data_IF_541451173294
#
_entry.id   IF_541451173294
#
_cell.length_a   1.000
_cell.length_b   1.000
_cell.length_c   1.000
_cell.angle_alpha   90.00
_cell.angle_beta   90.00
_cell.angle_gamma   90.00
#
_symmetry.space_group_name_H-M   'P 1'
#
loop_
_entity.id
_entity.type
_entity.pdbx_description
1 polymer ?
#
# COMPACT_ATOMS: atom_id res chain seq x y z
N UNK A 1 -8.29 1.85 21.86
CA UNK A 1 -7.17 2.10 20.66
C UNK A 1 -6.11 2.88 20.94
N UNK A 2 -4.79 2.74 20.85
CA UNK A 2 -4.11 3.72 20.07
C UNK A 2 -3.90 4.53 18.96
N UNK A 3 -4.07 5.40 18.98
CA UNK A 3 -4.59 6.25 17.55
C UNK A 3 -2.89 6.72 17.23
N UNK A 4 -3.06 6.90 15.66
CA UNK A 4 -1.83 6.90 15.24
C UNK A 4 -1.67 8.44 14.48
N UNK A 5 -0.61 9.18 15.29
CA UNK A 5 -0.86 10.85 15.18
C UNK A 5 0.21 10.96 13.84
N UNK A 6 -0.11 11.90 12.82
CA UNK A 6 1.07 11.52 12.20
C UNK A 6 1.34 13.35 11.94
N UNK A 7 2.69 13.78 12.13
CA UNK A 7 2.88 14.74 11.99
C UNK A 7 3.77 15.14 11.08
N UNK A 8 2.82 15.42 9.61
CA UNK A 8 3.72 15.69 8.40
C UNK A 8 4.53 16.41 8.42
N UNK A 9 4.67 17.81 9.21
CA UNK A 9 5.72 19.10 9.55
C UNK A 9 7.04 18.37 9.96
N UNK A 10 7.55 17.29 10.35
CA UNK A 10 8.07 16.39 10.92
C UNK A 10 8.78 15.66 10.24
N UNK A 11 8.09 14.96 8.87
CA UNK A 11 8.46 13.77 8.08
C UNK A 11 10.00 14.34 7.23
N UNK A 12 11.20 13.43 7.53
CA UNK A 12 11.96 14.04 6.48
C UNK A 12 11.84 13.04 5.21
N UNK A 13 11.08 12.16 4.92
CA UNK A 13 11.03 10.75 3.36
C UNK A 13 11.67 10.15 4.34
N UNK A 14 12.30 9.73 5.04
CA UNK A 14 13.43 8.37 5.46
C UNK A 14 12.44 7.20 5.18
N UNK A 15 10.90 7.04 5.34
CA UNK A 15 10.54 5.60 4.89
C UNK A 15 10.54 4.66 6.23
N UNK A 16 11.66 5.19 6.63
CA UNK A 16 11.49 3.64 8.02
C UNK A 16 10.28 3.49 8.85
N UNK A 17 8.98 4.26 8.84
CA UNK A 17 7.85 3.77 9.11
C UNK A 17 7.00 2.78 8.20
N UNK A 18 7.53 3.07 7.12
CA UNK A 18 7.17 2.05 5.93
C UNK A 18 7.91 0.59 6.69
N UNK A 19 8.96 0.57 6.59
CA UNK A 19 10.14 -0.82 6.87
C UNK A 19 9.75 -1.05 8.08
N UNK A 20 9.63 -0.47 9.37
CA UNK A 20 9.28 -0.93 10.70
C UNK A 20 7.42 -1.17 10.71
N UNK A 21 6.78 -0.81 9.31
CA UNK A 21 5.61 -1.62 9.36
C UNK A 21 5.50 -2.90 9.01
N UNK A 22 6.51 -2.78 7.85
CA UNK A 22 6.34 -4.33 7.32
C UNK A 22 7.19 -5.51 7.91
N UNK A 23 8.11 -4.79 8.47
CA UNK A 23 8.54 -6.01 9.86
C UNK A 23 7.45 -6.61 10.42
N UNK A 24 6.55 -5.43 11.38
CA UNK A 24 4.96 -5.94 12.37
C UNK A 24 4.19 -6.91 11.46
N UNK A 25 4.18 -7.13 10.19
CA UNK A 25 3.46 -7.75 9.20
C UNK A 25 4.10 -8.47 9.04
N UNK A 26 5.58 -8.67 8.71
CA UNK A 26 6.05 -10.25 8.22
C UNK A 26 5.69 -11.06 9.31
N UNK A 27 6.15 -12.52 8.53
CA UNK A 27 6.26 -13.82 9.59
C UNK A 27 7.28 -13.87 11.00
N UNK A 28 8.47 -13.85 10.34
CA UNK A 28 9.45 -13.85 11.44
C UNK A 28 9.97 -12.76 12.25
N UNK A 29 9.22 -11.11 11.82
CA UNK A 29 9.07 -10.00 12.62
C UNK A 29 10.45 -9.26 12.87
N UNK A 30 11.67 -10.12 12.01
CA UNK A 30 12.76 -9.42 11.97
C UNK A 30 13.38 -8.78 10.67
N UNK A 31 13.71 -7.59 10.60
CA UNK A 31 14.45 -7.13 9.46
C UNK A 31 15.25 -8.11 8.21
N UNK A 32 16.04 -8.50 8.62
CA UNK A 32 16.50 -9.17 7.51
C UNK A 32 16.38 -10.76 7.31
N UNK A 33 15.34 -11.28 8.34
CA UNK A 33 14.75 -12.29 7.54
C UNK A 33 13.27 -12.17 6.70
N UNK A 34 12.68 -10.50 7.21
CA UNK A 34 11.22 -10.24 6.24
C UNK A 34 11.56 -9.70 4.71
N UNK A 35 13.12 -9.47 4.42
CA UNK A 35 13.74 -9.21 3.34
C UNK A 35 13.83 -10.58 2.32
N UNK A 36 14.06 -12.11 2.97
CA UNK A 36 13.37 -12.96 1.98
C UNK A 36 12.15 -13.74 1.75
N UNK A 37 11.04 -13.28 3.17
CA UNK A 37 10.06 -13.44 3.17
C UNK A 37 9.10 -13.50 1.19
N UNK A 38 8.64 -14.79 1.19
CA UNK A 38 7.47 -14.88 0.59
C UNK A 38 6.20 -15.43 0.86
N UNK A 39 5.14 -14.45 0.16
CA UNK A 39 5.26 -12.93 -0.13
C UNK A 39 5.28 -12.21 0.03
N UNK A 40 6.16 -10.81 0.11
CA UNK A 40 7.08 -9.84 0.82
C UNK A 40 5.76 -9.52 2.02
N UNK A 41 6.35 -8.99 2.76
CA UNK A 41 5.43 -8.14 4.07
C UNK A 41 4.98 -7.13 3.44
N UNK A 42 3.58 -6.94 3.59
CA UNK A 42 2.55 -6.13 3.31
C UNK A 42 2.68 -4.60 4.55
N UNK A 43 3.12 -3.35 3.92
CA UNK A 43 2.69 -2.04 4.08
C UNK A 43 2.18 -1.37 4.32
N UNK A 44 0.98 -1.16 5.83
CA UNK A 44 -0.02 -0.13 5.82
C UNK A 44 0.31 1.21 5.62
N UNK A 45 1.52 1.60 5.90
CA UNK A 45 2.17 3.07 5.84
C UNK A 45 2.52 3.57 4.23
N UNK A 46 2.24 4.49 3.70
CA UNK A 46 3.10 4.69 2.46
C UNK A 46 3.62 6.32 2.58
N UNK A 47 4.70 6.20 2.31
CA UNK A 47 5.52 8.10 2.25
C UNK A 47 5.71 8.56 1.17
N UNK A 48 4.27 9.41 0.67
CA UNK A 48 4.13 10.32 -0.96
C UNK A 48 5.49 11.49 -0.97
N UNK A 49 6.10 11.59 -1.48
CA UNK A 49 7.01 12.74 -1.35
C UNK A 49 6.48 13.81 -2.60
N UNK A 50 6.79 14.64 -2.09
CA UNK A 50 6.04 15.71 -4.01
C UNK A 50 7.46 16.51 -4.13
N UNK A 51 8.02 16.03 -5.27
CA UNK A 51 9.26 16.77 -5.93
C UNK A 51 8.88 18.30 -5.46
N UNK A 52 7.71 19.16 -6.06
CA UNK A 52 8.15 20.03 -6.29
C UNK A 52 7.44 20.73 -5.13
N UNK A 53 7.02 20.24 -4.08
CA UNK A 53 7.44 21.42 -2.44
C UNK A 53 8.16 20.73 -1.35
N UNK A 54 8.90 19.81 -1.86
CA UNK A 54 10.04 19.32 -0.95
C UNK A 54 9.49 18.76 0.29
N UNK A 55 7.78 18.22 0.41
CA UNK A 55 6.78 18.28 1.26
C UNK A 55 6.78 15.97 1.60
N UNK A 56 6.97 15.73 2.41
CA UNK A 56 6.54 14.25 2.48
C UNK A 56 5.69 13.90 3.19
N UNK A 57 4.76 13.30 2.58
CA UNK A 57 3.60 12.99 3.82
C UNK A 57 3.23 11.30 3.52
N UNK A 58 3.42 11.16 5.65
CA UNK A 58 2.98 9.68 5.35
C UNK A 58 1.38 9.42 5.48
N UNK A 59 1.00 8.66 4.83
CA UNK A 59 -0.51 8.36 4.20
C UNK A 59 -0.62 6.83 4.76
N UNK A 60 -1.77 6.97 5.77
CA UNK A 60 -2.69 5.37 6.24
C UNK A 60 -3.81 5.26 6.10
N UNK A 61 -4.63 4.55 6.29
CA UNK A 61 -5.89 4.46 6.04
C UNK A 61 -6.43 4.75 7.63
N UNK A 62 -7.70 5.37 7.27
CA UNK A 62 -8.18 6.14 8.25
C UNK A 62 -9.48 5.66 9.09
N UNK A 63 -9.95 4.29 8.67
CA UNK A 63 -10.73 3.57 9.20
C UNK A 63 -12.28 4.14 9.34
N UNK A 64 -12.14 4.43 8.04
CA UNK A 64 -13.66 5.63 8.06
C UNK A 64 -14.70 5.15 8.40
N UNK A 65 -15.89 5.33 9.08
CA UNK A 65 -17.34 4.82 9.61
C UNK A 65 -17.98 4.44 8.47
N UNK A 66 -18.28 5.22 7.58
CA UNK A 66 -19.01 4.64 6.03
C UNK A 66 -17.48 4.39 5.36
N UNK A 67 -16.83 3.33 5.36
CA UNK A 67 -15.67 3.47 4.23
C UNK A 67 -16.10 3.56 2.69
N UNK A 68 -16.09 4.88 1.83
CA UNK A 68 -16.32 4.53 0.41
C UNK A 68 -15.81 3.64 -0.55
N UNK A 69 -14.39 2.91 0.18
CA UNK A 69 -13.73 2.33 -0.84
C UNK A 69 -14.18 0.76 -0.72
N UNK A 70 -15.45 0.89 -0.13
CA UNK A 70 -16.33 -0.56 0.47
C UNK A 70 -17.49 -0.78 -0.35
N UNK A 71 -18.04 0.55 0.01
CA UNK A 71 -19.56 0.70 -0.90
C UNK A 71 -19.30 0.93 -2.85
N UNK A 72 -18.51 1.32 -2.80
CA UNK A 72 -18.21 1.17 -4.43
C UNK A 72 -16.94 0.02 -5.13
N UNK A 73 -17.05 -0.72 -4.09
CA UNK A 73 -16.63 -2.21 -4.40
C UNK A 73 -17.21 -3.12 -5.44
N UNK A 74 -16.94 -3.22 -6.55
CA UNK A 74 -18.33 -4.14 -7.49
C UNK A 74 -18.38 -5.21 -7.40
N UNK A 75 -16.84 -5.91 -6.99
CA UNK A 75 -16.97 -7.45 -6.41
C UNK A 75 -17.20 -7.60 -4.74
N UNK A 76 -16.78 -6.96 -4.63
CA UNK A 76 -17.35 -6.78 -2.84
C UNK A 76 -15.89 -7.59 -2.01
N UNK A 77 -14.75 -6.97 -2.54
CA UNK A 77 -13.48 -7.69 -2.56
C UNK A 77 -12.86 -7.02 -0.88
N UNK A 78 -13.63 -5.64 -1.08
CA UNK A 78 -13.42 -5.19 0.42
C UNK A 78 -14.82 -5.10 1.09
N UNK A 79 -13.96 -5.59 2.22
CA UNK A 79 -15.52 -6.01 3.66
C UNK A 79 -15.20 -4.82 4.91
N UNK A 80 -15.87 -4.45 5.19
CA UNK A 80 -15.95 -3.61 6.66
C UNK A 80 -16.03 -4.45 7.53
N UNK A 81 -15.28 -4.27 8.58
CA UNK A 81 -15.51 -4.79 10.07
C UNK A 81 -16.15 -3.71 10.81
N UNK A 82 -17.46 -3.86 11.45
CA UNK A 82 -18.38 -3.01 11.96
C UNK A 82 -18.14 -2.48 13.40
N UNK A 83 -17.51 -3.00 14.04
CA UNK A 83 -16.88 -2.98 15.35
C UNK A 83 -15.57 -1.87 15.12
N UNK A 84 -14.59 -2.47 14.24
CA UNK A 84 -13.19 -1.75 14.61
C UNK A 84 -13.40 -0.21 13.31
N UNK A 85 -13.37 -0.46 12.34
CA UNK A 85 -14.27 0.14 11.00
C UNK A 85 -12.98 -0.62 10.10
N UNK A 86 -12.19 -1.36 10.65
CA UNK A 86 -10.92 -1.84 9.36
C UNK A 86 -11.73 -2.67 8.50
N UNK A 87 -10.77 -2.13 7.25
CA UNK A 87 -11.32 -2.84 6.21
C UNK A 87 -10.63 -3.58 5.67
N UNK A 88 -11.12 -5.15 5.50
CA UNK A 88 -10.35 -6.43 4.91
C UNK A 88 -10.43 -6.38 4.19
N UNK A 89 -9.51 -6.94 2.82
CA UNK A 89 -9.30 -7.08 1.59
C UNK A 89 -9.30 -8.43 1.08
N UNK A 90 -10.25 -9.00 0.40
CA UNK A 90 -9.88 -10.77 -0.42
C UNK A 90 -9.78 -10.15 -1.85
N UNK A 91 -8.09 -10.72 -1.51
CA UNK A 91 -7.43 -10.38 -3.16
C UNK A 91 -8.18 -11.32 -4.48
N UNK A 92 -8.84 -12.29 -4.01
CA UNK A 92 -9.11 -13.44 -5.05
C UNK A 92 -10.85 -13.06 -5.73
N UNK A 93 -11.28 -11.72 -5.14
CA UNK A 93 -12.59 -11.48 -5.65
C UNK A 93 -11.97 -10.18 -6.22
N UNK A 94 -11.00 -9.99 -6.43
CA UNK A 94 -10.64 -7.91 -6.71
C UNK A 94 -10.11 -8.72 -8.38
N UNK A 95 -10.75 -7.38 -9.09
CA UNK A 95 -10.56 -7.46 -10.27
C UNK A 95 -9.49 -6.26 -11.11
N UNK A 96 -8.75 -5.70 -9.94
CA UNK A 96 -8.12 -4.73 -10.01
C UNK A 96 -8.64 -3.50 -10.75
N UNK A 97 -10.03 -2.94 -10.66
CA UNK A 97 -10.57 -2.05 -10.90
C UNK A 97 -10.12 -0.34 -10.75
N UNK A 98 -9.27 -0.31 -9.72
CA UNK A 98 -8.82 0.45 -8.53
C UNK A 98 -10.07 2.03 -8.38
N UNK A 99 -11.12 1.59 -8.31
CA UNK A 99 -12.55 2.47 -8.18
C UNK A 99 -12.07 2.81 -6.69
N UNK A 100 -11.91 1.77 -5.98
CA UNK A 100 -11.81 2.12 -4.39
C UNK A 100 -10.60 3.14 -3.85
N UNK A 101 -9.86 3.14 -4.77
CA UNK A 101 -8.71 4.39 -4.69
C UNK A 101 -9.06 5.65 -5.45
N UNK A 102 -9.80 5.44 -6.07
CA UNK A 102 -10.54 7.11 -6.76
C UNK A 102 -11.15 7.63 -5.94
N UNK A 103 -11.86 6.86 -4.64
CA UNK A 103 -12.70 7.24 -4.32
C UNK A 103 -12.38 7.76 -2.49
N UNK A 104 -11.13 7.09 -2.21
CA UNK A 104 -10.25 7.13 -1.06
C UNK A 104 -10.15 8.84 -0.58
N UNK A 105 -10.63 9.36 0.52
CA UNK A 105 -10.50 10.79 0.49
C UNK A 105 -8.90 10.91 0.81
N UNK A 106 -8.20 9.51 1.03
CA UNK A 106 -6.72 9.96 1.37
C UNK A 106 -5.82 10.12 0.46
N UNK A 107 -6.71 9.39 -0.50
CA UNK A 107 -5.51 8.75 -1.97
C UNK A 107 -4.73 7.32 -1.26
N UNK A 108 -5.42 7.04 -0.65
CA UNK A 108 -4.77 5.36 -0.05
C UNK A 108 -5.04 4.83 -1.21
N UNK A 109 -4.02 4.45 -1.74
CA UNK A 109 -3.78 3.38 -3.10
C UNK A 109 -3.95 2.50 -2.10
N UNK A 110 -5.05 1.63 -1.81
CA UNK A 110 -4.86 0.17 -0.83
C UNK A 110 -3.82 -0.19 -2.09
N UNK A 111 -2.22 -0.62 -1.81
CA UNK A 111 -1.49 -1.12 -2.52
C UNK A 111 -1.22 -2.34 -1.80
N UNK A 112 -2.51 -3.10 -2.85
CA UNK A 112 -2.76 -4.32 -2.60
C UNK A 112 -1.91 -4.91 -3.64
N UNK A 113 -1.14 -6.03 -3.54
CA UNK A 113 -0.45 -6.93 -4.27
C UNK A 113 -0.41 -6.49 -5.74
N UNK A 114 -1.37 -5.62 -6.40
CA UNK A 114 -1.40 -5.63 -7.83
C UNK A 114 0.22 -4.52 -8.28
N UNK A 115 0.57 -3.51 -6.96
CA UNK A 115 1.77 -2.65 -7.81
C UNK A 115 2.95 -3.31 -8.05
N UNK A 116 2.76 -4.72 -7.49
CA UNK A 116 4.04 -5.51 -7.59
C UNK A 116 3.89 -6.24 -9.18
N UNK A 117 2.59 -6.65 -9.22
CA UNK A 117 2.27 -6.85 -10.61
C UNK A 117 2.97 -6.01 -11.96
N UNK A 118 2.50 -4.88 -11.59
CA UNK A 118 2.68 -3.55 -12.54
C UNK A 118 4.41 -3.71 -13.00
N UNK A 119 4.87 -3.40 -11.75
CA UNK A 119 6.37 -3.34 -11.69
C UNK A 119 7.39 -4.96 -12.26
N UNK A 120 6.58 -6.08 -12.10
CA UNK A 120 7.25 -7.20 -13.18
C UNK A 120 7.21 -7.21 -14.14
N UNK A 121 5.87 -6.44 -14.94
CA UNK A 121 5.67 -6.68 -16.11
C UNK A 121 6.52 -5.10 -16.66
N UNK A 122 7.06 -4.04 -15.98
CA UNK A 122 7.59 -3.17 -16.35
C UNK A 122 9.19 -3.91 -16.48
N UNK A 123 9.54 -4.38 -15.68
CA UNK A 123 11.24 -5.01 -15.60
C UNK A 123 10.93 -5.88 -16.36
N UNK A 124 9.67 -6.71 -17.11
CA UNK A 124 10.15 -7.99 -18.34
C UNK A 124 10.10 -7.04 -19.70
N UNK A 125 9.72 -5.92 -19.75
CA UNK A 125 9.79 -5.04 -20.85
C UNK A 125 11.36 -4.46 -20.93
N UNK A 126 11.82 -4.43 -20.07
CA UNK A 126 13.23 -3.46 -19.82
C UNK A 126 14.65 -4.67 -20.26
N UNK A 127 13.77 -5.87 -20.08
CA UNK A 127 15.15 -7.06 -20.55
C UNK A 127 14.82 -7.62 -22.23
N UNK A 128 13.85 -7.06 -23.09
CA UNK A 128 14.70 -7.12 -24.30
C UNK A 128 14.88 -6.09 -25.15
N UNK A 129 15.38 -4.99 -24.69
CA UNK A 129 16.05 -4.09 -25.66
C UNK A 129 17.38 -4.40 -25.51
N UNK A 130 17.73 -4.96 -24.94
CA UNK A 130 19.18 -5.14 -24.92
C UNK A 130 19.90 -6.02 -26.21
N UNK A 131 18.91 -6.93 -26.53
CA UNK A 131 19.47 -7.59 -27.83
C UNK A 131 19.51 -7.29 -29.19
N UNK A 132 20.10 -5.77 -30.04
CA UNK A 132 19.97 -5.96 -31.19
C UNK A 132 21.38 -4.85 -30.96
N UNK A 133 22.61 -5.00 -30.72
CA UNK A 133 23.46 -4.50 -32.03
C UNK A 133 24.94 -5.21 -31.77
N UNK A 134 24.67 -6.25 -32.55
CA UNK A 134 26.17 -6.51 -33.03
C UNK A 134 25.98 -7.10 -34.48
#
# INVERSE_FOLDING_TARGET
MKDLIIRPERCLGCRSCEIACAIVHSKSKSLFLALGEQPAPKRCINVNCSHNLEISIPITCRYCEDAPCVSVCPTKALSQNIITNIVNYNPELCVDCWTCSMVCPRFFSIQIDSCHRLLDQFHGLQSSSDQQTN
#
